data_IF_375072176673
#
_entry.id   IF_375072176673
#
_cell.length_a   1.000
_cell.length_b   1.000
_cell.length_c   1.000
_cell.angle_alpha   90.00
_cell.angle_beta   90.00
_cell.angle_gamma   90.00
#
_symmetry.space_group_name_H-M   'P 1'
#
loop_
_entity.id
_entity.type
_entity.pdbx_description
1 polymer ?
#
# COMPACT_ATOMS: atom_id res chain seq x y z
N UNK A 1 -26.87 76.97 16.43
CA UNK A 1 -25.61 76.48 16.00
C UNK A 1 -25.96 75.23 15.27
N UNK A 2 -25.82 75.71 13.99
CA UNK A 2 -26.22 73.93 13.15
C UNK A 2 -24.69 73.12 12.80
N UNK A 3 -25.21 71.89 12.91
CA UNK A 3 -24.33 70.96 12.49
C UNK A 3 -25.11 69.66 11.77
N UNK A 4 -26.06 69.40 10.82
CA UNK A 4 -25.32 69.29 9.41
C UNK A 4 -24.88 67.79 9.51
N UNK A 5 -25.94 66.84 9.61
CA UNK A 5 -25.77 65.32 9.53
C UNK A 5 -25.33 65.25 7.86
N UNK A 6 -23.90 64.78 7.45
CA UNK A 6 -23.53 64.68 6.52
C UNK A 6 -24.06 63.02 5.98
N UNK A 7 -24.79 62.98 4.61
CA UNK A 7 -25.36 61.46 3.81
C UNK A 7 -24.41 61.06 2.74
N UNK A 8 -23.41 59.76 3.44
CA UNK A 8 -22.39 59.20 2.82
C UNK A 8 -23.19 58.26 1.86
N UNK A 9 -23.56 58.60 0.59
CA UNK A 9 -24.14 57.81 -0.22
C UNK A 9 -23.01 56.84 -1.08
N UNK A 10 -22.80 55.65 -0.77
CA UNK A 10 -22.08 54.63 -1.18
C UNK A 10 -22.71 54.08 -2.43
N UNK A 11 -22.29 54.51 -3.81
CA UNK A 11 -22.23 54.10 -5.31
C UNK A 11 -22.01 52.35 -5.27
N UNK A 12 -23.27 51.36 -5.12
CA UNK A 12 -22.52 50.48 -5.70
C UNK A 12 -22.47 49.75 -7.24
N UNK A 13 -21.90 49.86 -7.62
CA UNK A 13 -22.13 49.04 -9.13
C UNK A 13 -21.92 47.87 -9.22
N UNK A 14 -23.49 47.79 -9.58
CA UNK A 14 -23.87 46.30 -9.34
C UNK A 14 -23.48 45.80 -11.25
N UNK A 15 -22.50 45.29 -11.36
CA UNK A 15 -22.03 44.61 -12.33
C UNK A 15 -23.30 43.22 -12.81
N UNK A 16 -24.46 43.44 -13.89
CA UNK A 16 -25.23 42.50 -14.26
C UNK A 16 -24.38 41.26 -14.81
N UNK A 17 -23.94 39.97 -14.45
CA UNK A 17 -23.22 39.03 -15.30
C UNK A 17 -24.96 38.45 -15.56
N UNK A 18 -25.13 38.29 -17.21
CA UNK A 18 -26.31 37.77 -17.87
C UNK A 18 -25.63 35.97 -17.86
N UNK A 19 -26.95 35.75 -17.81
CA UNK A 19 -26.95 34.05 -16.90
C UNK A 19 -27.18 34.40 -18.74
N UNK A 20 -25.82 33.08 -19.13
CA UNK A 20 -25.87 32.21 -20.63
C UNK A 20 -27.02 31.03 -20.15
N UNK A 21 -28.25 31.10 -20.80
CA UNK A 21 -28.48 29.69 -20.30
C UNK A 21 -27.42 28.54 -21.00
N UNK A 22 -26.82 27.78 -20.08
CA UNK A 22 -26.80 26.37 -20.36
C UNK A 22 -27.31 25.32 -21.12
N UNK A 23 -27.13 24.88 -22.05
CA UNK A 23 -28.16 23.76 -22.11
C UNK A 23 -27.85 22.49 -21.87
N UNK A 24 -29.32 22.26 -21.18
CA UNK A 24 -29.63 21.20 -20.21
C UNK A 24 -28.42 20.05 -20.56
N UNK A 25 -27.90 19.84 -19.81
CA UNK A 25 -27.27 18.48 -19.96
C UNK A 25 -28.49 17.11 -19.57
N UNK A 26 -28.64 16.34 -21.37
CA UNK A 26 -29.22 15.69 -20.87
C UNK A 26 -28.43 14.17 -20.21
N UNK A 27 -28.74 12.82 -19.95
CA UNK A 27 -28.37 12.00 -19.18
C UNK A 27 -27.15 11.15 -19.66
N UNK A 28 -26.48 10.98 -18.82
CA UNK A 28 -24.78 10.80 -18.93
C UNK A 28 -25.09 8.79 -19.23
N UNK A 29 -24.17 8.88 -20.68
CA UNK A 29 -23.51 7.25 -21.13
C UNK A 29 -23.94 6.83 -22.14
N UNK A 30 -24.80 7.67 -23.54
CA UNK A 30 -24.65 7.05 -24.77
C UNK A 30 -23.63 7.60 -25.64
N UNK A 31 -23.27 7.15 -26.78
CA UNK A 31 -22.63 7.65 -28.24
C UNK A 31 -23.02 9.15 -28.42
N UNK A 32 -22.36 9.93 -28.82
CA UNK A 32 -22.66 11.25 -29.32
C UNK A 32 -23.58 11.48 -30.21
N UNK A 33 -24.89 12.56 -30.15
CA UNK A 33 -25.84 12.34 -31.34
C UNK A 33 -24.94 12.35 -33.16
N UNK A 34 -24.05 13.29 -33.13
CA UNK A 34 -23.87 13.34 -34.49
C UNK A 34 -22.78 11.40 -35.20
N UNK A 35 -22.66 10.85 -33.78
CA UNK A 35 -22.38 9.61 -34.60
C UNK A 35 -23.43 8.51 -34.65
N UNK A 36 -23.88 8.97 -34.13
CA UNK A 36 -25.88 8.08 -34.28
C UNK A 36 -26.05 8.51 -35.67
N UNK A 37 -26.28 10.20 -35.97
CA UNK A 37 -26.82 10.52 -36.86
C UNK A 37 -26.39 9.99 -38.11
N UNK A 38 -24.79 10.03 -38.25
CA UNK A 38 -24.11 8.92 -39.19
C UNK A 38 -24.50 7.94 -39.80
N UNK A 39 -24.93 7.39 -39.51
CA UNK A 39 -25.60 6.02 -39.40
C UNK A 39 -26.74 5.31 -39.31
N UNK A 40 -27.98 6.44 -38.89
CA UNK A 40 -29.40 6.23 -39.03
C UNK A 40 -29.89 5.86 -40.42
N UNK A 41 -29.53 5.70 -41.63
CA UNK A 41 -29.74 5.14 -43.29
C UNK A 41 -29.12 4.56 -43.48
N UNK A 42 -28.00 4.32 -42.96
CA UNK A 42 -27.11 3.78 -43.28
C UNK A 42 -27.04 1.66 -42.91
N UNK A 43 -26.44 0.62 -43.58
CA UNK A 43 -26.58 -0.48 -43.25
C UNK A 43 -24.83 -0.40 -42.62
N UNK A 44 -25.33 -1.77 -42.07
CA UNK A 44 -24.07 -1.79 -40.76
C UNK A 44 -22.46 -2.15 -41.70
N UNK A 45 -21.68 -1.92 -41.37
CA UNK A 45 -20.24 -2.03 -42.28
C UNK A 45 -20.09 -0.78 -42.79
N UNK A 46 -21.19 -0.18 -43.19
CA UNK A 46 -20.90 0.95 -44.36
C UNK A 46 -20.05 2.43 -43.34
N UNK A 47 -19.14 2.83 -44.07
CA UNK A 47 -18.35 3.84 -44.32
C UNK A 47 -19.18 5.01 -43.40
N UNK A 48 -18.53 5.82 -42.82
CA UNK A 48 -18.82 6.89 -41.76
C UNK A 48 -17.63 7.59 -41.47
N UNK A 49 -18.37 8.73 -41.18
CA UNK A 49 -17.55 10.16 -40.48
C UNK A 49 -18.53 11.09 -39.93
N UNK A 50 -18.21 11.80 -38.98
CA UNK A 50 -18.76 12.53 -38.16
C UNK A 50 -17.76 13.87 -37.60
N UNK A 51 -17.85 15.02 -36.97
CA UNK A 51 -16.97 15.58 -36.22
C UNK A 51 -17.22 15.57 -34.78
N UNK A 52 -16.24 15.37 -33.96
CA UNK A 52 -16.07 15.49 -32.35
C UNK A 52 -15.95 17.11 -31.72
N UNK A 53 -16.06 17.43 -30.74
CA UNK A 53 -15.12 18.35 -30.10
C UNK A 53 -13.93 18.60 -30.12
N UNK A 54 -13.45 16.80 -30.30
CA UNK A 54 -11.74 16.93 -30.85
C UNK A 54 -11.10 16.74 -31.83
N UNK A 55 -11.77 16.56 -33.00
CA UNK A 55 -12.12 16.88 -34.11
C UNK A 55 -12.36 15.54 -34.81
N UNK A 56 -12.23 15.67 -36.04
CA UNK A 56 -13.48 14.70 -37.63
C UNK A 56 -12.86 13.17 -37.17
N UNK A 57 -13.79 12.51 -37.20
CA UNK A 57 -13.93 10.57 -36.78
C UNK A 57 -14.12 10.17 -38.00
N UNK A 58 -13.58 9.12 -38.53
CA UNK A 58 -14.27 8.34 -39.35
C UNK A 58 -14.01 6.86 -39.03
N UNK A 59 -15.14 6.00 -38.87
CA UNK A 59 -15.19 4.82 -38.85
C UNK A 59 -16.48 4.04 -40.06
N UNK A 60 -16.82 2.80 -39.19
CA UNK A 60 -18.04 1.89 -39.33
C UNK A 60 -19.13 1.92 -38.35
N UNK A 61 -20.21 1.56 -39.17
CA UNK A 61 -21.71 1.66 -38.77
C UNK A 61 -21.81 0.53 -38.22
N UNK A 62 -21.78 0.60 -36.88
CA UNK A 62 -22.49 -0.74 -35.93
C UNK A 62 -23.90 -0.54 -34.94
N UNK A 63 -24.53 -1.67 -34.54
CA UNK A 63 -25.61 -1.80 -34.19
C UNK A 63 -25.68 -1.61 -32.86
N UNK A 64 -25.62 -0.93 -31.81
CA UNK A 64 -25.69 -0.77 -30.43
C UNK A 64 -26.91 -1.16 -29.69
N UNK A 65 -27.49 -1.88 -29.61
CA UNK A 65 -28.48 -2.00 -28.57
C UNK A 65 -29.46 -1.53 -28.94
N UNK A 66 -30.03 -0.80 -27.85
CA UNK A 66 -31.03 0.28 -27.70
C UNK A 66 -30.63 1.86 -28.80
N UNK A 67 -29.41 1.86 -28.48
CA UNK A 67 -29.15 3.21 -29.65
C UNK A 67 -29.03 3.24 -30.93
N UNK A 68 -29.69 1.97 -31.78
CA UNK A 68 -29.77 2.17 -32.68
C UNK A 68 -28.34 1.77 -33.68
N UNK A 69 -28.00 2.39 -34.89
CA UNK A 69 -26.73 2.33 -35.58
C UNK A 69 -26.05 3.39 -35.26
N UNK A 70 -24.61 3.04 -34.96
CA UNK A 70 -24.10 4.29 -34.56
C UNK A 70 -22.61 4.15 -35.34
N UNK A 71 -21.87 5.17 -35.88
CA UNK A 71 -20.13 5.29 -36.30
C UNK A 71 -19.37 5.24 -34.78
N UNK A 72 -18.49 3.63 -35.34
CA UNK A 72 -17.29 3.13 -34.48
C UNK A 72 -16.08 3.56 -35.02
N UNK A 73 -15.30 4.46 -34.90
CA UNK A 73 -13.82 4.24 -35.22
C UNK A 73 -12.85 2.70 -35.87
N UNK A 74 -12.73 3.20 -36.85
CA UNK A 74 -11.97 1.82 -37.28
C UNK A 74 -10.30 2.12 -36.63
N UNK A 75 -10.23 0.72 -35.50
CA UNK A 75 -8.93 0.78 -34.82
C UNK A 75 -8.22 0.33 -35.67
N UNK A 76 -6.80 0.83 -36.46
CA UNK A 76 -5.84 0.27 -37.41
C UNK A 76 -5.54 -1.30 -36.95
N UNK A 77 -5.84 -2.37 -37.73
CA UNK A 77 -5.70 -3.74 -37.88
C UNK A 77 -4.57 -3.86 -39.08
N UNK A 78 -3.38 -4.04 -38.62
CA UNK A 78 -2.14 -4.25 -39.24
C UNK A 78 -2.62 -5.70 -40.52
N UNK A 79 -2.01 -5.11 -41.68
CA UNK A 79 -2.91 -6.05 -42.91
C UNK A 79 -1.87 -7.17 -43.33
N UNK A 80 -1.56 -8.23 -44.23
CA UNK A 80 -1.06 -8.81 -44.60
C UNK A 80 -0.20 -8.52 -45.73
N UNK A 81 1.20 -8.89 -46.03
CA UNK A 81 1.65 -9.83 -47.40
C UNK A 81 2.14 -8.97 -48.65
N UNK A 82 2.93 -8.65 -48.81
CA UNK A 82 3.48 -8.23 -50.20
C UNK A 82 5.15 -7.63 -50.38
N UNK A 83 5.70 -7.66 -51.14
CA UNK A 83 7.32 -7.77 -50.87
C UNK A 83 8.15 -6.75 -51.61
N UNK A 84 9.44 -6.35 -51.37
CA UNK A 84 10.33 -5.80 -52.50
C UNK A 84 10.53 -4.46 -52.15
N UNK A 85 11.78 -4.16 -52.05
CA UNK A 85 12.48 -2.99 -52.07
C UNK A 85 14.01 -2.76 -50.76
N UNK A 86 14.87 -2.81 -51.52
CA UNK A 86 16.19 -2.45 -51.35
C UNK A 86 16.39 -1.37 -50.53
N UNK A 87 17.84 -1.19 -49.20
CA UNK A 87 18.86 -0.19 -49.30
C UNK A 87 18.87 1.00 -48.55
N UNK A 88 19.42 0.59 -47.05
CA UNK A 88 20.37 1.54 -47.14
C UNK A 88 21.01 1.70 -45.52
N UNK A 89 22.16 1.62 -45.40
CA UNK A 89 22.92 1.59 -43.98
C UNK A 89 22.83 3.11 -42.91
N UNK A 90 22.63 2.82 -41.71
CA UNK A 90 23.84 3.50 -40.99
C UNK A 90 23.28 4.21 -39.60
N UNK A 91 23.08 3.61 -38.44
CA UNK A 91 23.96 4.26 -37.39
C UNK A 91 23.17 3.40 -35.76
N UNK A 92 24.10 3.50 -35.25
CA UNK A 92 23.90 2.60 -34.00
C UNK A 92 23.36 2.71 -32.59
N UNK A 93 22.45 1.83 -32.49
CA UNK A 93 21.61 2.13 -31.07
C UNK A 93 22.04 2.13 -30.22
N UNK A 94 21.38 3.31 -28.95
CA UNK A 94 21.16 2.66 -27.72
C UNK A 94 20.84 1.76 -27.47
N UNK A 95 20.83 1.03 -25.37
CA UNK A 95 20.05 0.39 -25.58
C UNK A 95 19.00 1.04 -24.51
N UNK A 96 17.78 1.39 -25.68
CA UNK A 96 16.47 2.21 -25.11
C UNK A 96 15.55 0.50 -24.83
N UNK A 97 15.85 0.43 -23.24
CA UNK A 97 14.99 -0.78 -22.62
C UNK A 97 13.69 0.05 -22.47
N UNK A 98 12.63 -0.75 -23.86
CA UNK A 98 11.17 -0.35 -23.58
C UNK A 98 10.85 -1.15 -22.71
N UNK A 99 10.15 -0.66 -21.35
CA UNK A 99 9.06 -1.02 -20.48
C UNK A 99 8.01 -1.80 -21.25
N UNK A 100 7.94 -3.10 -21.57
CA UNK A 100 6.67 -3.85 -21.88
C UNK A 100 5.63 -4.06 -21.02
N UNK A 101 4.66 -3.46 -20.72
CA UNK A 101 3.96 -3.38 -20.01
C UNK A 101 3.17 -5.08 -20.53
N UNK A 102 3.51 -5.92 -19.44
CA UNK A 102 2.55 -7.16 -19.64
C UNK A 102 1.71 -7.73 -20.03
N UNK A 103 0.73 -8.21 -21.11
CA UNK A 103 -0.42 -8.42 -21.85
C UNK A 103 -1.17 -9.08 -20.73
N UNK A 104 -2.26 -9.19 -20.34
CA UNK A 104 -3.39 -9.81 -19.29
C UNK A 104 -2.95 -11.87 -19.75
N UNK A 105 -2.07 -12.39 -19.42
CA UNK A 105 -2.47 -13.97 -19.61
C UNK A 105 -1.21 -14.44 -19.08
N UNK A 106 -0.93 -14.15 -18.08
CA UNK A 106 -0.19 -15.28 -17.35
C UNK A 106 0.52 -14.44 -15.88
N UNK A 107 -0.30 -15.32 -14.77
CA UNK A 107 0.04 -14.94 -13.41
C UNK A 107 1.82 -14.66 -13.38
N UNK A 108 2.58 -13.78 -13.13
CA UNK A 108 4.14 -14.09 -13.06
C UNK A 108 4.01 -15.65 -12.09
N UNK A 109 5.07 -16.27 -12.40
CA UNK A 109 5.52 -17.76 -11.34
C UNK A 109 5.71 -16.77 -10.14
N UNK A 110 5.05 -17.59 -9.06
CA UNK A 110 4.75 -16.94 -7.33
C UNK A 110 6.56 -16.45 -7.23
N UNK A 111 6.71 -15.76 -6.80
CA UNK A 111 7.86 -15.55 -5.74
C UNK A 111 8.40 -16.56 -4.64
N UNK A 112 8.70 -17.33 -4.95
CA UNK A 112 9.78 -18.38 -3.93
C UNK A 112 10.32 -17.67 -2.92
N UNK A 113 9.87 -17.54 -2.22
CA UNK A 113 10.61 -16.48 -0.85
C UNK A 113 11.31 -17.99 0.15
N UNK A 114 12.51 -18.02 0.27
CA UNK A 114 12.81 -18.76 1.58
C UNK A 114 12.59 -18.34 3.22
N UNK A 115 12.94 -19.11 4.04
CA UNK A 115 12.14 -18.64 5.44
C UNK A 115 13.34 -18.63 5.94
N UNK A 116 14.58 -18.99 5.49
CA UNK A 116 15.75 -18.77 6.19
C UNK A 116 17.34 -18.51 5.28
N UNK A 117 18.25 -17.57 5.51
CA UNK A 117 19.18 -17.52 4.73
C UNK A 117 20.54 -18.24 5.82
N UNK A 118 20.85 -19.21 4.99
CA UNK A 118 22.06 -19.62 6.11
C UNK A 118 23.37 -18.90 6.40
N UNK A 119 23.63 -17.67 5.69
CA UNK A 119 24.75 -16.64 5.93
C UNK A 119 24.50 -15.60 6.49
N UNK A 120 22.99 -15.56 7.03
CA UNK A 120 22.18 -14.11 7.90
C UNK A 120 22.86 -13.96 9.09
N UNK A 121 23.39 -12.79 9.57
CA UNK A 121 23.57 -12.44 10.55
C UNK A 121 22.67 -12.74 11.48
N UNK A 122 22.69 -13.24 12.97
CA UNK A 122 21.87 -13.64 14.11
C UNK A 122 21.53 -11.88 14.69
N UNK A 123 20.05 -11.71 14.17
CA UNK A 123 19.62 -10.93 15.68
C UNK A 123 19.29 -10.99 16.55
N UNK A 124 19.60 -10.01 18.05
CA UNK A 124 18.79 -9.91 19.07
C UNK A 124 17.69 -9.81 18.87
N UNK A 125 16.80 -8.90 18.11
CA UNK A 125 15.86 -8.37 18.36
C UNK A 125 14.54 -9.22 18.80
N UNK A 126 13.94 -8.50 19.92
CA UNK A 126 12.72 -9.51 20.24
C UNK A 126 11.39 -9.88 19.43
N UNK A 127 11.95 -8.73 18.34
CA UNK A 127 10.18 -8.44 17.29
C UNK A 127 10.49 -9.69 16.62
N UNK A 128 9.51 -10.47 16.17
CA UNK A 128 9.15 -11.56 15.39
C UNK A 128 9.95 -11.02 14.04
N UNK A 129 10.70 -12.60 13.51
CA UNK A 129 11.01 -12.25 12.17
C UNK A 129 10.17 -12.05 10.99
N UNK A 130 10.93 -11.33 9.19
CA UNK A 130 9.43 -11.19 8.79
C UNK A 130 9.38 -12.52 8.24
N UNK A 131 10.74 -13.33 8.36
CA UNK A 131 10.92 -14.78 7.75
C UNK A 131 11.28 -15.15 6.17
N UNK A 132 11.56 -13.60 5.48
CA UNK A 132 12.52 -13.36 5.11
C UNK A 132 13.64 -13.55 4.24
N UNK A 133 13.95 -14.59 4.25
CA UNK A 133 15.21 -15.31 3.42
C UNK A 133 15.69 -15.39 2.21
N UNK A 134 14.74 -14.71 1.28
CA UNK A 134 15.81 -14.83 0.05
C UNK A 134 16.38 -13.25 -0.38
N UNK A 135 17.42 -13.12 -1.05
CA UNK A 135 17.49 -11.27 -1.63
C UNK A 135 17.25 -11.33 -2.78
N UNK A 136 16.68 -10.22 -3.20
CA UNK A 136 16.36 -9.45 -4.31
C UNK A 136 16.94 -7.86 -4.59
N UNK A 137 17.42 -8.05 -5.76
CA UNK A 137 17.17 -6.63 -6.56
C UNK A 137 16.19 -5.55 -6.86
N UNK A 138 16.51 -4.61 -8.08
CA UNK A 138 15.05 -3.94 -8.27
C UNK A 138 14.78 -4.64 -9.79
N UNK A 139 15.05 -6.02 -10.01
CA UNK A 139 14.32 -6.77 -11.01
C UNK A 139 13.90 -8.49 -10.38
N UNK A 140 14.54 -8.89 -10.08
CA UNK A 140 14.82 -10.61 -9.51
C UNK A 140 15.11 -10.98 -8.45
N UNK A 141 14.94 -12.07 -7.82
CA UNK A 141 15.73 -12.67 -6.80
C UNK A 141 17.19 -12.96 -7.06
N UNK A 142 17.99 -12.75 -6.41
CA UNK A 142 19.46 -12.25 -6.24
C UNK A 142 19.82 -13.74 -5.22
N UNK A 143 21.59 -14.36 -5.47
CA UNK A 143 22.07 -14.98 -4.36
C UNK A 143 22.22 -13.65 -3.60
N UNK A 144 22.36 -14.09 -1.99
CA UNK A 144 22.56 -13.09 -1.23
C UNK A 144 24.31 -12.27 -1.43
N UNK A 145 24.00 -10.94 -1.68
CA UNK A 145 25.39 -10.19 -1.52
C UNK A 145 25.91 -10.54 -0.11
N UNK A 146 27.10 -10.72 -0.37
CA UNK A 146 28.28 -10.52 0.48
C UNK A 146 28.44 -8.42 1.23
N UNK A 147 28.64 -8.89 2.40
CA UNK A 147 29.32 -7.20 2.95
C UNK A 147 30.30 -6.35 1.92
N UNK A 148 29.56 -5.14 1.70
CA UNK A 148 29.95 -4.07 0.66
C UNK A 148 29.83 -4.70 -0.48
N UNK A 149 28.91 -5.32 -1.16
CA UNK A 149 28.19 -5.72 -2.04
C UNK A 149 26.56 -4.87 -2.36
N UNK A 150 26.34 -4.77 -3.85
CA UNK A 150 25.24 -3.75 -4.28
C UNK A 150 23.99 -4.67 -3.28
N UNK A 151 23.14 -3.83 -2.67
CA UNK A 151 21.75 -4.74 -2.05
C UNK A 151 22.57 -5.54 -1.02
N UNK A 152 23.22 -5.10 -0.25
CA UNK A 152 23.88 -6.32 0.94
C UNK A 152 22.57 -5.04 1.78
N UNK A 153 22.90 -5.89 3.12
CA UNK A 153 22.14 -5.23 4.51
C UNK A 153 20.30 -5.54 3.92
N UNK A 154 19.53 -5.73 3.00
CA UNK A 154 18.11 -6.26 2.81
C UNK A 154 17.68 -7.26 4.40
N UNK A 155 16.85 -7.18 3.87
CA UNK A 155 16.21 -8.52 5.28
C UNK A 155 16.97 -9.41 5.67
N UNK A 156 17.27 -10.34 4.41
CA UNK A 156 17.68 -11.44 4.39
C UNK A 156 19.38 -11.97 4.25
N UNK A 157 19.81 -10.34 4.91
CA UNK A 157 21.16 -10.28 5.65
C UNK A 157 20.76 -10.93 7.38
N UNK A 158 19.71 -10.22 7.35
CA UNK A 158 20.05 -11.16 9.07
C UNK A 158 18.46 -11.33 9.41
N UNK A 159 18.75 -12.43 10.36
CA UNK A 159 17.74 -13.68 10.77
C UNK A 159 17.62 -13.11 12.38
N UNK A 160 15.81 -13.37 12.59
CA UNK A 160 15.58 -12.28 13.70
C UNK A 160 14.50 -13.66 14.67
N UNK A 161 14.40 -13.35 15.39
CA UNK A 161 13.71 -14.72 16.58
C UNK A 161 12.53 -14.73 15.61
N UNK A 162 12.54 -16.33 15.24
CA UNK A 162 11.62 -17.00 14.97
C UNK A 162 10.02 -16.59 15.30
N UNK A 163 9.28 -16.86 13.55
CA UNK A 163 7.91 -16.84 14.38
C UNK A 163 7.22 -18.40 15.01
N UNK A 164 7.43 -18.62 16.14
CA UNK A 164 7.32 -19.69 17.00
C UNK A 164 5.66 -19.71 17.16
N UNK A 165 4.62 -20.67 17.16
CA UNK A 165 3.35 -20.77 17.65
C UNK A 165 3.04 -22.53 17.85
N UNK A 166 2.35 -22.49 18.75
CA UNK A 166 1.86 -23.67 19.23
C UNK A 166 0.25 -23.69 19.22
N UNK A 167 -0.27 -25.01 18.30
CA UNK A 167 -1.56 -24.78 18.20
C UNK A 167 -1.75 -25.81 19.45
N UNK A 168 -3.18 -25.92 19.82
CA UNK A 168 -3.49 -26.39 21.34
C UNK A 168 -4.70 -27.53 21.04
N UNK A 169 -5.07 -27.57 19.52
CA UNK A 169 -6.19 -28.71 19.24
C UNK A 169 -7.30 -28.32 20.39
N UNK A 170 -7.57 -27.03 20.23
CA UNK A 170 -8.53 -26.37 21.17
C UNK A 170 -9.37 -25.19 20.37
N UNK A 171 -8.58 -24.74 19.12
CA UNK A 171 -9.30 -23.41 18.40
C UNK A 171 -8.33 -22.65 18.92
N UNK A 172 -7.21 -22.48 19.49
CA UNK A 172 -6.10 -21.46 20.37
C UNK A 172 -4.74 -21.85 19.72
N UNK A 173 -4.08 -20.57 19.22
CA UNK A 173 -2.96 -20.74 19.05
C UNK A 173 -1.92 -19.78 19.94
N UNK A 174 -1.09 -20.03 20.75
CA UNK A 174 -0.07 -19.50 21.46
C UNK A 174 1.09 -18.58 20.55
N UNK A 175 1.30 -17.38 20.50
CA UNK A 175 2.49 -16.91 19.70
C UNK A 175 3.52 -16.60 20.60
N UNK A 176 4.63 -17.32 20.47
CA UNK A 176 5.52 -17.27 21.65
C UNK A 176 6.64 -16.24 21.82
N UNK A 177 6.62 -15.55 20.13
CA UNK A 177 6.93 -14.16 20.06
C UNK A 177 6.54 -13.22 20.90
N UNK A 178 4.77 -12.77 21.02
CA UNK A 178 4.60 -12.33 21.71
C UNK A 178 4.11 -12.12 22.94
N UNK A 179 3.89 -13.94 23.28
CA UNK A 179 2.95 -14.42 24.26
C UNK A 179 1.74 -14.05 24.66
N UNK A 180 1.24 -13.77 23.43
CA UNK A 180 -0.16 -13.75 23.19
C UNK A 180 -1.35 -15.42 22.90
N UNK A 181 -2.20 -15.28 22.78
CA UNK A 181 -3.53 -16.08 22.02
C UNK A 181 -3.98 -16.08 21.93
N UNK A 182 -4.23 -16.60 20.38
CA UNK A 182 -5.04 -16.01 19.48
C UNK A 182 -6.09 -17.06 19.02
N UNK A 183 -7.26 -16.90 18.13
CA UNK A 183 -8.27 -17.83 18.01
C UNK A 183 -7.75 -17.89 16.47
N UNK A 184 -7.73 -19.58 16.20
CA UNK A 184 -7.47 -19.85 14.55
C UNK A 184 -7.90 -19.71 13.79
N UNK A 185 -9.25 -19.50 13.77
CA UNK A 185 -10.11 -18.93 12.82
C UNK A 185 -10.18 -17.81 12.65
N UNK A 186 -10.08 -17.30 11.53
CA UNK A 186 -10.35 -15.76 10.93
C UNK A 186 -11.84 -15.52 10.59
N UNK A 187 -13.07 -15.82 11.15
CA UNK A 187 -13.97 -15.66 10.88
C UNK A 187 -14.87 -15.49 9.62
N UNK A 188 -15.04 -16.23 9.11
CA UNK A 188 -15.31 -16.36 7.94
C UNK A 188 -16.67 -15.20 7.19
N UNK A 189 -17.24 -14.68 8.37
CA UNK A 189 -18.53 -13.90 8.00
C UNK A 189 -17.47 -12.49 8.30
N UNK A 190 -17.41 -11.70 7.44
CA UNK A 190 -17.44 -10.25 7.83
C UNK A 190 -17.79 -9.08 8.36
N UNK A 191 -17.85 -8.69 9.57
CA UNK A 191 -18.58 -8.21 10.31
C UNK A 191 -17.81 -6.65 10.43
N UNK A 192 -19.03 -5.29 10.80
CA UNK A 192 -18.44 -4.27 10.90
C UNK A 192 -17.71 -3.87 12.17
N UNK A 193 -17.01 -3.04 12.33
CA UNK A 193 -15.64 -2.67 12.94
C UNK A 193 -16.22 -3.04 14.58
N UNK A 194 -17.71 -2.24 14.86
CA UNK A 194 -17.94 -2.15 16.20
C UNK A 194 -18.40 -3.87 16.99
N UNK A 195 -19.31 -4.52 15.56
CA UNK A 195 -19.45 -5.30 15.69
C UNK A 195 -18.71 -6.84 15.91
N UNK A 196 -17.72 -6.69 15.36
CA UNK A 196 -16.03 -7.42 15.07
C UNK A 196 -15.38 -7.09 16.55
N UNK A 197 -15.41 -5.93 17.08
CA UNK A 197 -14.86 -5.70 18.43
C UNK A 197 -15.94 -6.38 19.39
N UNK A 198 -17.13 -6.17 19.63
CA UNK A 198 -18.24 -6.95 20.30
C UNK A 198 -17.85 -8.41 20.20
N UNK A 199 -18.12 -9.30 18.99
CA UNK A 199 -17.78 -10.56 18.80
C UNK A 199 -16.43 -10.97 19.36
N UNK A 200 -15.78 -10.38 19.59
CA UNK A 200 -14.32 -10.91 20.26
C UNK A 200 -14.93 -10.75 22.36
N UNK A 201 -15.36 -9.58 22.19
CA UNK A 201 -15.35 -9.63 23.84
C UNK A 201 -16.48 -10.14 24.24
N UNK A 202 -17.28 -10.86 23.44
CA UNK A 202 -18.55 -12.01 23.64
C UNK A 202 -17.90 -13.14 23.43
N UNK A 203 -16.21 -13.55 22.83
CA UNK A 203 -16.37 -14.72 23.04
C UNK A 203 -15.68 -15.83 23.70
N UNK A 204 -16.36 -17.04 24.37
CA UNK A 204 -15.89 -18.56 24.86
C UNK A 204 -15.52 -19.12 24.27
N UNK A 205 -13.97 -19.50 24.20
CA UNK A 205 -13.22 -20.20 23.49
C UNK A 205 -12.06 -20.45 24.53
N UNK A 206 -12.12 -22.12 24.27
CA UNK A 206 -11.42 -22.69 25.29
C UNK A 206 -11.25 -22.63 26.80
N UNK A 207 -12.48 -22.65 27.00
CA UNK A 207 -13.16 -22.34 28.91
C UNK A 207 -11.92 -20.68 28.60
N UNK A 208 -12.44 -19.84 28.06
CA UNK A 208 -11.72 -18.82 28.29
C UNK A 208 -12.81 -17.26 27.80
N UNK A 209 -12.94 -16.44 28.22
CA UNK A 209 -14.02 -15.24 28.16
C UNK A 209 -12.95 -13.49 28.35
N UNK A 210 -11.84 -14.00 28.22
CA UNK A 210 -11.19 -12.64 28.09
C UNK A 210 -10.91 -12.42 26.55
N UNK A 211 -11.16 -12.64 25.88
CA UNK A 211 -10.78 -12.03 24.43
C UNK A 211 -10.89 -10.55 23.91
N UNK A 212 -10.63 -10.01 23.09
CA UNK A 212 -10.08 -9.05 22.34
C UNK A 212 -10.03 -8.98 21.19
N UNK A 213 -10.26 -7.89 20.52
CA UNK A 213 -10.18 -7.32 18.89
C UNK A 213 -8.55 -6.69 19.01
N UNK A 214 -7.44 -7.78 18.78
CA UNK A 214 -6.25 -7.19 18.09
C UNK A 214 -5.89 -5.57 18.14
N UNK A 215 -4.85 -5.04 18.71
CA UNK A 215 -4.54 -3.82 18.27
C UNK A 215 -3.34 -3.95 16.82
N UNK A 216 -3.33 -3.03 15.89
CA UNK A 216 -2.28 -3.06 14.57
C UNK A 216 -1.12 -4.19 14.79
N UNK A 217 -0.45 -3.24 15.92
CA UNK A 217 0.90 -3.90 16.11
C UNK A 217 0.99 -5.42 16.44
N UNK A 218 -0.40 -5.97 17.15
CA UNK A 218 -0.26 -7.53 17.61
C UNK A 218 -0.81 -8.25 16.33
N UNK A 219 -1.83 -6.93 15.34
CA UNK A 219 -1.77 -8.12 14.42
C UNK A 219 -0.91 -8.29 13.27
N UNK A 220 -0.06 -7.32 13.19
CA UNK A 220 1.13 -7.34 12.56
C UNK A 220 2.20 -8.31 12.60
N UNK A 221 2.27 -8.42 13.81
CA UNK A 221 3.36 -9.62 14.67
C UNK A 221 3.13 -10.98 14.04
N UNK A 222 2.01 -11.41 13.67
CA UNK A 222 1.40 -12.98 13.00
C UNK A 222 1.86 -12.44 11.71
N UNK A 223 2.29 -11.60 11.37
CA UNK A 223 2.34 -11.42 9.35
C UNK A 223 3.82 -12.37 8.90
N UNK A 224 3.56 -12.79 8.05
CA UNK A 224 4.40 -14.03 7.46
C UNK A 224 5.10 -13.00 5.55
N UNK A 225 6.54 -12.70 5.85
CA UNK A 225 6.57 -11.72 4.54
C UNK A 225 7.22 -12.20 3.46
N UNK A 226 7.12 -14.03 3.30
CA UNK A 226 6.97 -15.06 2.14
C UNK A 226 5.68 -15.00 1.24
N UNK A 227 5.01 -14.19 1.65
CA UNK A 227 3.53 -13.73 1.40
C UNK A 227 3.57 -12.86 -0.43
N UNK A 228 2.75 -13.73 -0.60
CA UNK A 228 3.12 -13.22 -2.41
C UNK A 228 1.08 -13.30 -2.89
N UNK A 229 0.83 -12.35 -3.53
CA UNK A 229 -0.05 -12.40 -3.75
C UNK A 229 -0.85 -13.24 -4.43
N UNK A 230 -2.25 -13.49 -4.12
CA UNK A 230 -3.02 -15.03 -4.77
C UNK A 230 -2.00 -16.26 -5.09
N UNK A 231 -0.87 -16.25 -4.44
CA UNK A 231 -0.28 -17.71 -4.04
C UNK A 231 0.19 -18.37 -2.96
N UNK A 232 0.35 -17.25 -1.82
CA UNK A 232 0.70 -17.19 -0.57
C UNK A 232 0.68 -16.63 0.75
N UNK A 233 -0.44 -16.62 1.50
CA UNK A 233 -0.45 -15.76 2.41
C UNK A 233 0.79 -15.17 3.20
N UNK A 234 -0.19 -13.82 3.58
CA UNK A 234 0.42 -13.15 4.75
C UNK A 234 0.79 -13.68 6.03
N UNK A 235 0.33 -14.87 6.16
CA UNK A 235 0.14 -15.24 7.54
C UNK A 235 0.65 -16.73 7.59
N UNK A 236 1.25 -17.72 8.52
CA UNK A 236 1.54 -18.99 8.41
C UNK A 236 0.13 -19.69 8.58
N UNK A 237 -0.43 -20.30 7.23
CA UNK A 237 -1.81 -21.28 7.08
C UNK A 237 -1.30 -22.61 8.03
N UNK A 238 -0.62 -22.68 8.19
CA UNK A 238 -0.19 -23.93 9.58
C UNK A 238 -1.02 -24.06 10.45
N UNK A 239 -0.66 -22.83 11.25
CA UNK A 239 -1.64 -22.47 12.72
C UNK A 239 -2.84 -21.74 12.51
N UNK A 240 -3.15 -20.48 11.35
CA UNK A 240 -4.11 -19.49 11.41
C UNK A 240 -4.53 -19.82 10.03
N UNK A 241 -6.12 -20.42 10.16
CA UNK A 241 -7.15 -20.38 8.92
C UNK A 241 -7.27 -19.36 8.41
N UNK A 242 -7.52 -19.16 7.17
CA UNK A 242 -7.57 -18.02 6.15
C UNK A 242 -8.08 -18.70 4.87
N UNK A 243 -9.28 -17.68 4.51
CA UNK A 243 -9.62 -18.29 3.06
C UNK A 243 -9.95 -17.11 2.56
N UNK A 244 -9.67 -17.60 0.96
CA UNK A 244 -10.20 -15.99 0.01
C UNK A 244 -11.53 -16.02 -0.15
N UNK A 245 -12.10 -15.09 -0.22
CA UNK A 245 -13.19 -15.36 -0.26
C UNK A 245 -13.75 -15.25 -1.78
N UNK A 246 -14.82 -15.69 -2.23
CA UNK A 246 -15.49 -15.64 -3.49
C UNK A 246 -15.97 -14.61 -4.15
N UNK A 247 -16.29 -14.59 -5.56
CA UNK A 247 -16.16 -13.21 -6.33
C UNK A 247 -17.26 -12.23 -5.84
N UNK A 248 -18.60 -12.66 -4.94
CA UNK A 248 -19.54 -12.22 -4.39
C UNK A 248 -18.86 -11.02 -3.43
N UNK A 249 -17.63 -11.22 -2.98
CA UNK A 249 -17.18 -10.17 -2.19
C UNK A 249 -17.05 -8.59 -2.73
N UNK A 250 -16.76 -8.14 -4.48
CA UNK A 250 -16.55 -7.49 -4.85
C UNK A 250 -18.04 -7.03 -5.93
N UNK A 251 -19.14 -7.73 -4.91
CA UNK A 251 -20.14 -7.21 -5.51
C UNK A 251 -20.26 -5.65 -5.18
N UNK A 252 -20.59 -4.65 -5.95
CA UNK A 252 -21.19 -3.00 -5.29
C UNK A 252 -19.38 -2.47 -4.51
N UNK A 253 -18.64 -3.18 -5.02
CA UNK A 253 -17.33 -2.46 -4.29
C UNK A 253 -16.95 -1.28 -6.02
N UNK A 254 -17.21 -0.19 -5.51
CA UNK A 254 -16.51 1.09 -5.80
C UNK A 254 -15.33 0.77 -6.91
N UNK A 255 -14.18 -0.04 -6.58
CA UNK A 255 -12.90 -0.13 -6.80
C UNK A 255 -12.76 -1.51 -8.16
N UNK A 256 -14.15 -2.09 -8.32
CA UNK A 256 -14.15 -3.72 -8.90
C UNK A 256 -12.96 -3.84 -9.97
N UNK A 257 -12.72 -2.50 -10.90
CA UNK A 257 -12.27 -2.52 -12.09
C UNK A 257 -10.69 -2.96 -11.46
N UNK A 258 -10.10 -2.86 -10.38
CA UNK A 258 -9.05 -2.84 -10.21
C UNK A 258 -8.93 -3.83 -8.70
N UNK A 259 -9.96 -3.49 -7.99
CA UNK A 259 -9.86 -5.50 -6.98
C UNK A 259 -9.94 -6.84 -7.32
N UNK A 260 -9.25 -7.69 -6.68
CA UNK A 260 -9.34 -9.07 -6.86
C UNK A 260 -9.91 -9.71 -5.74
N UNK A 261 -10.13 -10.87 -5.30
CA UNK A 261 -10.44 -11.43 -4.10
C UNK A 261 -9.39 -11.81 -3.59
N UNK A 262 -8.42 -11.79 -3.98
CA UNK A 262 -6.99 -12.25 -3.63
C UNK A 262 -6.31 -10.55 -2.57
N UNK A 263 -6.99 -9.76 -2.87
CA UNK A 263 -7.00 -8.18 -2.44
C UNK A 263 -7.99 -8.10 -0.86
N UNK A 264 -8.95 -9.02 -0.51
CA UNK A 264 -9.81 -9.00 0.30
C UNK A 264 -9.72 -9.69 1.21
N UNK A 265 -8.68 -9.65 1.75
CA UNK A 265 -8.16 -10.46 3.55
C UNK A 265 -8.28 -9.48 4.55
N UNK A 266 -9.05 -8.03 4.26
CA UNK A 266 -8.57 -7.17 5.60
C UNK A 266 -9.29 -7.86 6.76
N UNK A 267 -8.29 -7.39 7.68
CA UNK A 267 -8.69 -7.85 9.17
C UNK A 267 -8.45 -7.03 9.68
N UNK A 268 -9.71 -6.65 10.72
CA UNK A 268 -10.06 -5.51 11.79
C UNK A 268 -8.80 -5.55 12.85
N UNK A 269 -8.30 -4.44 13.27
CA UNK A 269 -7.64 -4.08 14.15
C UNK A 269 -8.42 -3.19 15.06
N UNK A 270 -7.84 -2.90 16.57
CA UNK A 270 -9.15 -2.46 17.72
C UNK A 270 -8.05 -1.00 17.44
N UNK A 271 -6.86 -0.60 16.44
CA UNK A 271 -6.25 0.56 16.19
C UNK A 271 -7.04 1.82 15.53
N UNK A 272 -7.97 2.75 16.32
CA UNK A 272 -8.15 3.93 15.78
C UNK A 272 -7.45 4.73 15.24
N UNK A 273 -7.37 5.11 13.42
CA UNK A 273 -6.44 6.07 12.81
C UNK A 273 -6.37 8.05 14.02
N UNK A 274 -5.84 8.39 14.28
CA UNK A 274 -5.59 9.29 14.74
C UNK A 274 -6.04 10.79 14.15
N UNK A 275 -5.92 10.54 12.63
CA UNK A 275 -6.46 11.58 11.79
C UNK A 275 -7.42 11.44 11.01
N UNK A 276 -7.65 11.92 10.13
CA UNK A 276 -8.92 12.15 8.98
C UNK A 276 -8.96 11.20 8.20
N UNK A 277 -9.87 10.55 7.85
CA UNK A 277 -10.09 9.11 6.97
C UNK A 277 -10.68 10.23 5.63
N UNK A 278 -9.75 9.89 4.13
CA UNK A 278 -9.58 10.62 2.84
C UNK A 278 -9.69 12.24 3.03
N UNK A 279 -9.43 12.79 3.95
CA UNK A 279 -9.41 13.97 4.32
C UNK A 279 -10.75 14.49 4.79
N UNK A 280 -11.51 13.95 5.56
CA UNK A 280 -12.97 13.65 6.07
C UNK A 280 -12.90 13.29 7.49
N UNK A 281 -13.73 14.31 8.53
CA UNK A 281 -13.98 14.09 9.98
C UNK A 281 -14.64 12.45 9.89
N UNK A 282 -14.18 11.81 9.59
CA UNK A 282 -14.63 10.05 10.02
C UNK A 282 -13.92 9.67 10.64
N UNK A 283 -14.18 9.09 12.02
CA UNK A 283 -13.77 7.87 12.68
C UNK A 283 -13.06 6.38 11.22
N UNK A 284 -12.17 5.87 11.51
CA UNK A 284 -11.26 4.74 11.20
C UNK A 284 -10.80 4.01 11.60
N UNK A 285 -10.23 3.07 11.24
CA UNK A 285 -9.99 1.88 12.11
C UNK A 285 -8.62 1.29 10.88
N UNK A 286 -7.29 0.72 11.69
CA UNK A 286 -6.23 0.21 10.82
C UNK A 286 -6.97 -1.05 10.76
N UNK A 287 -5.96 -2.02 9.52
CA UNK A 287 -6.80 -3.25 9.22
C UNK A 287 -5.27 -3.73 8.83
N UNK A 288 -5.32 -5.10 8.66
CA UNK A 288 -3.57 -5.58 8.28
C UNK A 288 -4.35 -6.50 6.91
N UNK A 289 -4.04 -6.61 5.85
CA UNK A 289 -4.73 -7.50 5.03
C UNK A 289 -3.99 -8.61 4.83
N UNK A 290 -4.33 -9.76 4.99
CA UNK A 290 -3.47 -11.42 5.11
C UNK A 290 -2.97 -11.92 3.70
N UNK A 291 -4.45 -11.41 3.04
CA UNK A 291 -4.17 -11.79 1.43
C UNK A 291 -3.09 -11.10 0.96
N UNK A 292 -3.22 -9.82 0.91
CA UNK A 292 -2.19 -8.91 -0.26
C UNK A 292 -0.82 -7.71 1.01
N UNK A 293 -0.95 -8.50 2.14
CA UNK A 293 0.26 -7.73 2.54
C UNK A 293 0.19 -6.44 2.80
N UNK A 294 -0.73 -5.84 3.15
CA UNK A 294 -1.03 -3.97 3.76
C UNK A 294 -1.51 -3.86 5.15
N UNK A 295 -0.79 -3.01 5.45
CA UNK A 295 -1.65 -2.24 6.79
C UNK A 295 -2.48 -0.61 5.73
N UNK A 296 -3.69 -0.72 5.81
CA UNK A 296 -4.51 0.58 5.47
C UNK A 296 -5.76 1.09 6.63
N UNK A 297 -6.56 1.45 6.75
CA UNK A 297 -7.47 1.95 7.60
C UNK A 297 -8.80 2.05 6.50
N UNK A 298 -10.21 1.58 7.58
CA UNK A 298 -11.04 1.73 6.58
C UNK A 298 -12.53 2.75 7.68
N UNK A 299 -13.26 3.05 7.70
CA UNK A 299 -14.01 4.07 8.22
C UNK A 299 -14.74 2.44 9.64
N UNK A 300 -14.68 3.02 10.84
CA UNK A 300 -15.41 2.38 11.65
C UNK A 300 -16.80 2.07 11.38
N UNK A 301 -17.63 2.88 11.28
CA UNK A 301 -19.01 3.48 10.70
C UNK A 301 -19.47 2.92 9.09
N UNK A 302 -20.53 2.62 8.60
CA UNK A 302 -20.89 2.29 7.44
C UNK A 302 -21.27 0.97 7.33
N UNK A 303 -20.99 0.41 5.78
CA UNK A 303 -21.39 -1.11 5.16
C UNK A 303 -20.18 -1.83 5.35
N UNK A 304 -18.99 -1.14 5.57
CA UNK A 304 -18.26 -1.96 5.34
C UNK A 304 -17.74 -3.20 6.27
N UNK A 305 -17.85 -4.57 5.89
CA UNK A 305 -17.64 -5.85 7.21
C UNK A 305 -15.84 -5.89 6.13
N UNK A 306 -15.29 -6.35 7.49
CA UNK A 306 -14.00 -6.95 7.26
C UNK A 306 -13.99 -8.27 7.89
N UNK A 307 -12.91 -9.15 7.83
CA UNK A 307 -12.62 -9.98 8.83
C UNK A 307 -12.34 -9.54 9.98
N UNK A 308 -11.93 -10.85 11.27
CA UNK A 308 -11.26 -9.99 12.14
C UNK A 308 -11.20 -11.41 12.91
N UNK A 309 -10.12 -11.58 14.05
CA UNK A 309 -9.05 -12.67 15.25
C UNK A 309 -9.15 -11.73 16.03
N UNK A 310 -9.80 -12.75 17.26
CA UNK A 310 -9.61 -12.35 17.99
C UNK A 310 -8.44 -13.16 19.39
N UNK A 311 -7.83 -12.22 19.99
CA UNK A 311 -6.35 -12.49 21.00
C UNK A 311 -6.43 -12.49 22.31
N UNK A 312 -6.17 -13.05 23.45
CA UNK A 312 -5.98 -12.75 24.70
C UNK A 312 -4.32 -12.76 24.96
N UNK A 313 -4.24 -12.19 26.48
CA UNK A 313 -2.89 -12.14 27.22
C UNK A 313 -2.63 -10.76 27.03
N UNK A 314 -1.41 -10.15 27.41
CA UNK A 314 -0.97 -8.79 28.06
C UNK A 314 -0.95 -8.16 26.63
N UNK A 315 -1.40 -6.61 26.51
CA UNK A 315 -0.95 -5.91 24.77
C UNK A 315 0.06 -5.62 24.83
N UNK A 316 0.31 -5.75 23.41
CA UNK A 316 1.81 -6.02 22.96
C UNK A 316 1.51 -4.99 22.18
N UNK A 317 3.28 -4.40 21.64
CA UNK A 317 3.53 -3.31 20.71
C UNK A 317 3.57 -1.75 21.03
N UNK A 318 3.76 -1.86 22.71
CA UNK A 318 3.97 -0.69 23.60
C UNK A 318 5.99 -0.53 23.47
N UNK A 319 6.28 0.44 23.28
CA UNK A 319 8.07 0.92 23.60
C UNK A 319 8.24 0.71 24.71
N UNK A 320 9.49 1.07 25.09
CA UNK A 320 9.86 1.51 26.26
C UNK A 320 11.42 1.86 25.73
N UNK A 321 11.24 3.55 24.98
CA UNK A 321 11.50 4.11 24.60
C UNK A 321 13.04 4.88 25.86
N UNK A 322 14.53 4.56 25.50
CA UNK A 322 15.54 5.50 25.92
C UNK A 322 16.47 6.03 25.51
N UNK A 323 16.28 7.69 25.59
CA UNK A 323 17.20 8.45 24.76
C UNK A 323 18.81 8.23 25.45
N UNK A 324 19.37 8.04 24.67
CA UNK A 324 21.00 7.74 25.11
C UNK A 324 21.66 8.83 25.24
N UNK A 325 21.43 9.81 24.86
CA UNK A 325 22.19 11.27 24.58
C UNK A 325 23.33 11.21 24.08
N UNK A 326 23.81 10.29 22.91
CA UNK A 326 24.19 10.33 22.31
C UNK A 326 24.22 10.17 20.39
N UNK A 327 22.81 10.99 20.09
CA UNK A 327 21.98 10.77 18.94
C UNK A 327 21.11 9.04 19.00
N UNK A 328 21.27 8.44 20.18
CA UNK A 328 20.75 7.21 19.49
C UNK A 328 19.11 7.35 20.92
N UNK A 329 18.26 6.32 20.32
CA UNK A 329 17.41 6.13 21.14
C UNK A 329 16.94 4.59 21.34
N UNK A 330 17.54 3.70 22.60
CA UNK A 330 16.80 2.48 22.78
C UNK A 330 15.60 1.98 23.26
N UNK A 331 15.40 1.16 22.39
CA UNK A 331 13.83 0.51 22.71
C UNK A 331 14.10 -1.06 23.12
N UNK A 332 14.08 -0.78 25.16
CA UNK A 332 14.40 -1.76 25.75
C UNK A 332 13.22 -3.02 25.38
N UNK A 333 12.49 -3.04 24.79
CA UNK A 333 11.34 -4.17 25.00
C UNK A 333 11.85 -5.03 23.24
N UNK A 334 11.78 -4.20 22.22
CA UNK A 334 12.41 -4.69 20.94
C UNK A 334 13.81 -5.20 21.43
N UNK A 335 14.44 -4.71 22.35
CA UNK A 335 15.76 -4.72 22.56
C UNK A 335 16.92 -4.33 21.16
N UNK A 336 16.42 -3.08 20.49
CA UNK A 336 17.23 -2.11 19.29
C UNK A 336 17.47 -1.17 19.75
N UNK A 337 18.64 -0.71 19.10
CA UNK A 337 18.89 1.05 19.20
C UNK A 337 18.55 1.33 17.80
N UNK A 338 18.25 2.71 17.80
CA UNK A 338 17.35 3.70 16.81
C UNK A 338 18.01 5.05 16.52
N UNK A 339 18.56 5.53 15.58
CA UNK A 339 19.05 6.59 14.83
C UNK A 339 17.90 7.25 15.13
N UNK A 340 18.21 8.14 16.57
CA UNK A 340 17.27 9.47 17.07
C UNK A 340 16.95 10.25 15.73
N UNK A 341 17.86 11.13 15.06
CA UNK A 341 17.30 11.73 13.83
C UNK A 341 17.43 11.36 12.50
N UNK A 342 16.79 10.78 11.74
CA UNK A 342 17.07 11.24 10.33
C UNK A 342 17.75 12.30 9.60
N UNK A 343 18.20 11.76 8.42
CA UNK A 343 19.52 12.46 7.63
C UNK A 343 18.72 13.85 6.80
N UNK A 344 17.28 13.48 6.63
CA UNK A 344 16.39 13.99 6.13
C UNK A 344 16.51 13.98 4.47
N UNK A 345 17.34 12.82 3.59
CA UNK A 345 17.44 12.78 2.42
C UNK A 345 16.93 12.04 1.84
N UNK A 346 16.33 12.00 0.83
CA UNK A 346 15.31 11.02 0.54
C UNK A 346 16.41 10.16 -0.77
N UNK A 347 16.24 9.07 -1.12
CA UNK A 347 17.16 8.11 -1.11
C UNK A 347 16.13 6.65 -1.83
N UNK A 348 16.87 6.34 -3.12
CA UNK A 348 16.12 4.98 -3.67
C UNK A 348 16.55 3.48 -2.56
N UNK A 349 15.88 2.77 -2.88
CA UNK A 349 16.09 1.66 -2.06
C UNK A 349 17.27 1.01 -1.67
N UNK A 350 18.12 0.63 -2.82
CA UNK A 350 19.64 0.36 -2.62
C UNK A 350 20.46 1.59 -2.12
N UNK A 351 20.21 2.72 -2.53
CA UNK A 351 21.44 3.94 -1.50
C UNK A 351 20.95 3.74 -0.26
N UNK A 352 19.52 3.77 0.92
CA UNK A 352 19.02 3.35 2.15
C UNK A 352 19.89 2.22 2.42
N UNK A 353 20.10 0.76 1.95
CA UNK A 353 20.82 0.12 2.68
C UNK A 353 22.15 0.53 2.90
N UNK A 354 22.71 1.05 1.35
CA UNK A 354 24.22 1.47 1.85
C UNK A 354 24.04 2.60 2.72
N UNK A 355 23.13 3.37 2.99
CA UNK A 355 23.16 4.38 3.89
C UNK A 355 23.52 4.15 5.31
N UNK A 356 22.39 2.94 5.25
CA UNK A 356 22.65 2.54 6.85
C UNK A 356 23.73 1.59 7.12
N UNK A 357 24.25 0.94 5.95
CA UNK A 357 25.08 -0.21 6.42
C UNK A 357 26.60 1.30 6.57
N UNK A 358 26.50 1.95 6.04
CA UNK A 358 27.81 3.43 6.32
C UNK A 358 27.77 3.54 7.56
N UNK A 359 26.53 3.80 8.09
CA UNK A 359 26.68 4.60 9.36
C UNK A 359 27.56 4.58 9.80
N UNK A 360 28.46 5.43 10.64
CA UNK A 360 28.87 5.86 11.69
C UNK A 360 28.36 6.25 12.51
N UNK A 361 27.33 6.29 13.56
CA UNK A 361 27.15 6.87 14.77
C UNK A 361 27.35 6.21 16.86
N UNK A 362 27.24 7.19 17.32
CA UNK A 362 27.59 6.73 18.53
C UNK A 362 28.95 5.82 18.76
N UNK A 363 30.28 5.93 17.73
CA UNK A 363 31.04 5.19 17.88
C UNK A 363 30.69 3.68 17.46
N UNK A 364 29.37 3.67 16.73
CA UNK A 364 28.81 2.11 16.14
C UNK A 364 29.11 2.01 14.75
N UNK A 365 29.00 1.02 14.26
CA UNK A 365 29.04 0.48 12.44
C UNK A 365 28.54 -0.40 12.02
N UNK A 366 27.66 -0.69 12.94
CA UNK A 366 26.70 -1.96 13.25
C UNK A 366 25.19 -1.79 12.71
N UNK A 367 24.94 -0.82 11.78
CA UNK A 367 23.60 -0.36 11.38
C UNK A 367 23.16 -0.58 10.18
N UNK A 368 22.11 -1.11 10.01
CA UNK A 368 21.06 -1.79 9.11
C UNK A 368 20.23 -0.77 8.81
N UNK A 369 19.39 -1.02 7.65
CA UNK A 369 17.95 -0.63 7.28
C UNK A 369 16.96 -1.72 8.10
N UNK A 370 16.13 -1.44 9.07
CA UNK A 370 14.84 -2.23 9.86
C UNK A 370 14.06 -2.34 8.38
N UNK A 371 14.06 -4.11 8.73
CA UNK A 371 12.71 -4.41 8.27
C UNK A 371 11.81 -4.11 8.61
N UNK A 372 10.32 -4.32 7.98
CA UNK A 372 8.88 -4.04 7.89
C UNK A 372 8.48 -4.23 9.10
N UNK A 373 8.56 -5.02 9.90
CA UNK A 373 8.35 -5.05 11.11
C UNK A 373 8.75 -4.52 12.69
N UNK A 374 10.08 -4.45 12.37
CA UNK A 374 10.93 -3.66 13.04
C UNK A 374 10.48 -1.81 13.01
N UNK A 375 10.41 -1.45 11.80
CA UNK A 375 9.98 -0.24 11.29
C UNK A 375 8.77 0.02 11.96
N UNK A 376 7.48 -0.68 11.96
CA UNK A 376 6.23 -0.51 12.46
C UNK A 376 6.41 -0.31 13.26
N UNK A 377 7.15 -1.16 14.57
CA UNK A 377 7.13 -1.52 16.08
C UNK A 377 7.49 0.06 16.41
N UNK A 378 7.78 0.95 15.78
CA UNK A 378 8.32 2.25 16.32
C UNK A 378 7.03 3.60 15.57
N UNK A 379 6.33 3.20 15.28
CA UNK A 379 5.08 3.50 15.02
C UNK A 379 4.01 4.24 16.04
N UNK A 380 3.85 5.32 16.47
CA UNK A 380 2.68 5.55 17.31
C UNK A 380 1.50 5.89 16.68
N UNK A 381 0.31 5.07 17.08
CA UNK A 381 -0.85 5.26 16.37
C UNK A 381 -1.82 6.37 17.23
N UNK A 382 -1.05 6.96 17.87
CA UNK A 382 -1.66 7.58 18.45
C UNK A 382 -1.91 8.86 17.95
N UNK A 383 -0.81 9.36 17.12
CA UNK A 383 -0.38 10.20 16.06
C UNK A 383 -0.55 10.31 14.77
N UNK A 384 -0.97 11.20 13.98
CA UNK A 384 -1.07 11.30 12.42
C UNK A 384 0.68 12.30 12.10
N UNK A 385 0.51 13.25 12.19
CA UNK A 385 1.53 14.19 11.70
C UNK A 385 2.82 14.11 12.22
N UNK A 386 3.53 13.76 12.33
CA UNK A 386 4.09 12.56 12.28
C UNK A 386 3.58 11.08 13.35
N UNK A 387 3.67 10.49 12.83
CA UNK A 387 3.13 8.78 13.39
C UNK A 387 3.60 8.06 14.22
N UNK A 388 4.79 9.15 15.37
CA UNK A 388 6.25 8.75 15.55
C UNK A 388 6.13 9.28 17.27
N UNK A 389 6.50 8.64 18.47
CA UNK A 389 7.07 9.59 19.37
C UNK A 389 7.96 10.53 19.33
N UNK A 390 7.81 11.96 18.59
CA UNK A 390 8.15 13.13 18.67
C UNK A 390 9.12 13.40 20.23
N UNK A 391 8.84 13.08 20.60
CA UNK A 391 9.55 13.25 22.89
C UNK A 391 10.98 12.73 22.24
N UNK A 392 11.18 11.70 21.36
CA UNK A 392 12.19 10.44 21.46
C UNK A 392 12.87 11.06 20.13
N UNK A 393 12.47 10.75 19.00
CA UNK A 393 12.56 10.71 17.84
C UNK A 393 12.46 11.75 17.21
N UNK A 394 13.47 12.69 16.18
CA UNK A 394 13.58 13.83 15.45
C UNK A 394 12.96 12.85 14.22
N UNK A 395 11.98 13.62 13.46
CA UNK A 395 11.64 13.45 12.35
C UNK A 395 11.37 14.48 11.53
N UNK A 396 12.60 14.87 10.16
CA UNK A 396 13.01 16.15 9.46
C UNK A 396 11.78 16.54 8.50
N UNK A 397 11.46 15.67 8.09
CA UNK A 397 9.94 15.99 7.12
C UNK A 397 8.51 14.63 7.95
N UNK A 398 7.46 16.04 8.36
CA UNK A 398 6.71 15.53 9.44
C UNK A 398 5.39 14.66 8.24
N UNK A 399 5.49 14.37 6.89
CA UNK A 399 5.30 14.01 5.52
C UNK A 399 6.18 12.73 5.18
N UNK A 400 7.04 12.60 5.74
CA UNK A 400 8.06 11.19 4.85
C UNK A 400 7.22 10.23 5.55
N UNK A 401 7.86 9.22 4.36
CA UNK A 401 7.69 8.11 4.62
C UNK A 401 8.78 7.08 4.29
N UNK A 402 9.14 6.13 5.16
CA UNK A 402 10.26 5.33 5.39
C UNK A 402 10.34 3.96 4.44
N UNK A 403 11.63 3.80 4.00
CA UNK A 403 11.83 2.36 3.42
C UNK A 403 12.24 1.72 4.63
N UNK A 404 11.95 -0.19 4.45
CA UNK A 404 11.94 -1.10 5.14
C UNK A 404 13.21 -1.97 4.22
N UNK A 405 13.62 -2.89 4.69
CA UNK A 405 14.71 -3.88 4.21
C UNK A 405 13.94 -4.81 3.67
N UNK A 406 12.68 -4.95 3.98
CA UNK A 406 11.74 -5.97 3.29
C UNK A 406 11.03 -5.92 2.45
N UNK A 407 11.56 -7.04 1.03
CA UNK A 407 10.54 -6.91 -0.18
C UNK A 407 9.43 -6.96 -0.01
N UNK A 408 8.83 -6.56 -0.73
CA UNK A 408 7.15 -7.74 -0.87
C UNK A 408 7.01 -8.11 -2.07
N UNK A 409 6.29 -9.52 -1.11
CA UNK A 409 6.35 -11.22 -2.65
C UNK A 409 5.52 -10.40 -3.64
N UNK A 410 4.74 -9.09 -3.50
CA UNK A 410 3.80 -9.06 -5.16
C UNK A 410 4.93 -8.73 -6.29
N UNK A 411 6.33 -8.34 -6.00
CA UNK A 411 6.98 -8.15 -7.06
C UNK A 411 9.02 -8.14 -6.68
N UNK A 412 9.05 -8.63 -6.97
CA UNK A 412 11.18 -8.63 -6.42
C UNK A 412 11.28 -7.27 -6.52
N UNK A 413 11.06 -6.15 -7.52
CA UNK A 413 11.48 -4.98 -8.29
C UNK A 413 10.78 -4.50 -6.83
N UNK A 414 9.85 -4.36 -5.84
CA UNK A 414 9.07 -3.89 -4.70
C UNK A 414 9.57 -4.08 -3.38
N UNK A 415 9.58 -2.94 -2.58
CA UNK A 415 10.01 -3.00 -1.26
C UNK A 415 9.09 -2.81 -0.59
N UNK A 416 9.14 -2.93 1.01
CA UNK A 416 7.84 -2.69 1.97
C UNK A 416 8.25 -0.94 2.75
N UNK A 417 7.59 0.01 2.80
CA UNK A 417 7.86 1.03 3.27
C UNK A 417 6.23 1.50 4.63
N UNK A 418 7.02 2.45 5.42
CA UNK A 418 5.93 2.83 6.66
C UNK A 418 5.32 4.05 5.99
N UNK A 419 4.30 5.14 5.82
CA UNK A 419 4.32 6.13 5.71
C UNK A 419 3.96 6.83 7.46
N UNK A 420 4.79 7.68 7.91
CA UNK A 420 5.04 7.68 9.44
C UNK A 420 3.86 9.21 8.88
N UNK A 421 4.19 10.42 7.91
CA UNK A 421 3.39 10.86 7.46
C UNK A 421 2.07 10.92 7.01
N UNK A 422 1.18 11.62 6.31
CA UNK A 422 0.32 11.15 4.68
C UNK A 422 0.45 10.02 4.03
N UNK A 423 -0.53 9.43 3.81
CA UNK A 423 0.14 8.40 3.19
C UNK A 423 -1.18 8.22 1.65
N UNK A 424 -0.53 9.20 0.69
CA UNK A 424 -1.02 10.00 -0.03
C UNK A 424 -1.37 9.59 -1.54
N UNK A 425 -3.10 9.33 -2.43
CA UNK A 425 -2.96 9.44 -3.35
C UNK A 425 -2.00 10.61 -4.45
N UNK A 426 -2.02 10.30 -5.75
CA UNK A 426 -1.52 11.25 -6.63
C UNK A 426 -2.31 13.08 -6.82
N UNK A 427 -3.44 12.65 -5.70
CA UNK A 427 -4.24 13.79 -5.99
C UNK A 427 -4.37 14.38 -4.57
N UNK A 428 -3.02 14.35 -3.72
CA UNK A 428 -2.92 14.43 -2.29
C UNK A 428 -3.68 14.22 -1.39
N UNK A 429 -4.50 13.46 -0.83
CA UNK A 429 -5.72 12.89 -0.42
C UNK A 429 -4.55 11.72 0.54
N UNK A 430 -4.98 11.91 1.69
CA UNK A 430 -4.62 10.74 2.35
C UNK A 430 -5.38 9.44 2.19
N UNK A 431 -5.21 8.71 1.69
CA UNK A 431 -6.02 6.83 1.75
C UNK A 431 -5.82 6.35 2.23
N UNK A 432 -4.66 5.97 3.20
CA UNK A 432 -4.19 4.85 3.65
C UNK A 432 -4.30 5.26 5.65
N UNK A 433 -3.93 6.43 5.51
CA UNK A 433 -3.07 6.70 7.16
C UNK A 433 -2.18 7.16 7.49
N UNK A 434 -1.59 8.14 8.41
CA UNK A 434 0.02 7.95 8.96
C UNK A 434 -0.01 6.33 9.57
N UNK A 435 0.72 5.93 9.68
CA UNK A 435 0.87 4.28 10.35
C UNK A 435 0.39 3.10 9.18
N UNK A 436 0.08 3.80 8.20
CA UNK A 436 0.01 2.48 6.98
C UNK A 436 1.25 2.13 6.47
N UNK A 437 1.14 1.03 5.86
CA UNK A 437 2.71 -0.10 5.40
C UNK A 437 2.27 -0.32 4.08
N UNK A 438 2.77 -0.41 2.95
CA UNK A 438 2.98 -0.08 1.69
C UNK A 438 3.98 -0.53 0.76
N UNK A 439 3.83 -0.87 -0.25
CA UNK A 439 5.41 -1.35 -1.37
C UNK A 439 5.28 -0.27 -2.49
N UNK A 440 6.42 0.09 -2.72
CA UNK A 440 6.64 0.67 -3.83
C UNK A 440 7.78 0.31 -4.76
N UNK A 441 8.38 0.55 -5.93
CA UNK A 441 9.22 0.15 -6.99
C UNK A 441 10.68 0.35 -6.03
N UNK A 442 11.80 -0.49 -5.90
CA UNK A 442 13.03 0.13 -5.51
C UNK A 442 13.54 0.98 -6.12
N UNK A 443 13.76 1.26 -7.44
CA UNK A 443 14.76 1.81 -7.73
C UNK A 443 13.79 2.51 -9.39
N UNK A 444 14.39 3.70 -10.04
CA UNK A 444 13.81 4.04 -11.18
C UNK A 444 13.47 5.47 -11.15
N UNK A 445 12.19 6.08 -11.69
CA UNK A 445 12.05 7.64 -11.84
C UNK A 445 10.39 7.27 -11.43
N UNK A 446 9.91 7.96 -10.41
CA UNK A 446 8.50 8.08 -9.78
C UNK A 446 7.53 8.33 -11.13
N UNK A 447 7.83 9.36 -11.77
CA UNK A 447 7.23 9.86 -13.08
C UNK A 447 7.04 8.59 -14.27
N UNK A 448 7.75 7.47 -14.18
CA UNK A 448 7.45 7.12 -15.10
C UNK A 448 6.30 5.64 -14.73
N UNK A 449 6.04 5.61 -13.35
CA UNK A 449 4.65 4.97 -13.05
C UNK A 449 3.30 5.77 -13.10
N UNK A 450 2.42 4.63 -13.50
CA UNK A 450 1.04 5.11 -13.37
C UNK A 450 0.54 4.80 -11.64
N UNK A 451 -0.23 5.81 -11.24
CA UNK A 451 -0.73 5.93 -9.94
C UNK A 451 -1.31 4.58 -9.84
N UNK A 452 -0.73 3.89 -8.51
CA UNK A 452 -1.76 2.50 -8.11
C UNK A 452 -2.84 2.07 -7.45
N UNK A 453 -3.46 1.36 -8.34
CA UNK A 453 -4.65 0.67 -8.22
C UNK A 453 -6.10 1.93 -8.15
N UNK A 454 -7.10 1.67 -7.83
CA UNK A 454 -8.25 2.18 -7.88
C UNK A 454 -8.37 3.77 -6.68
N UNK A 455 -7.69 3.65 -5.94
CA UNK A 455 -7.63 4.85 -4.79
C UNK A 455 -6.29 5.53 -5.77
N UNK A 456 -5.53 5.40 -6.68
CA UNK A 456 -4.85 6.15 -7.21
C UNK A 456 -3.00 6.75 -6.30
N UNK A 457 -2.93 5.09 -5.86
CA UNK A 457 -2.00 5.37 -4.77
C UNK A 457 -0.60 6.25 -5.35
N UNK A 458 0.26 7.27 -4.84
CA UNK A 458 1.22 8.16 -5.18
C UNK A 458 1.95 7.02 -5.29
N UNK A 459 3.12 6.70 -6.02
CA UNK A 459 4.11 5.64 -5.90
C UNK A 459 5.43 6.91 -5.76
N UNK A 460 6.63 6.41 -4.74
CA UNK A 460 7.07 6.85 -3.92
C UNK A 460 8.89 5.78 -3.89
N UNK A 461 9.61 6.53 -5.24
CA UNK A 461 10.95 5.72 -4.95
C UNK A 461 12.18 6.03 -4.04
N UNK A 462 11.99 7.48 -3.93
CA UNK A 462 13.14 8.35 -3.22
C UNK A 462 12.16 8.81 -1.65
N UNK A 463 12.68 7.89 -0.91
CA UNK A 463 11.67 7.97 0.44
C UNK A 463 13.15 8.17 1.59
N UNK A 464 12.47 8.05 2.83
CA UNK A 464 13.51 8.35 4.10
C UNK A 464 14.25 6.59 4.80
N UNK A 465 14.88 7.22 5.46
CA UNK A 465 15.70 5.86 6.21
C UNK A 465 15.82 6.34 7.90
N UNK A 466 15.10 5.43 8.69
CA UNK A 466 15.91 5.68 9.85
C UNK A 466 16.66 3.91 10.49
N UNK A 467 18.00 4.00 10.25
CA UNK A 467 18.62 3.03 10.76
C UNK A 467 18.23 2.86 12.19
N UNK A 468 18.30 1.34 12.56
CA UNK A 468 18.67 0.39 13.71
C UNK A 468 19.70 -0.25 13.46
N UNK A 469 19.90 -0.34 14.92
CA UNK A 469 21.23 -1.57 15.14
C UNK A 469 20.26 -2.47 15.91
N UNK A 470 21.46 -3.66 16.58
CA UNK A 470 21.13 -4.33 17.52
C UNK A 470 21.41 -3.90 19.51
N UNK A 471 20.65 -3.85 20.08
CA UNK A 471 21.32 -3.57 21.61
C UNK A 471 22.55 -4.94 21.44
N UNK A 472 23.50 -4.39 22.23
CA UNK A 472 24.67 -5.38 22.85
C UNK A 472 24.53 -6.10 24.12
#
# INVERSE_FOLDING_TARGET
MHYLYLIFAAFMFAAAVTAAQMPERGPMGGPPPEAKSACQSSSEGSQCSFTAPHGRVSGSCRSMGQDGRVCVPERGRGGPGGPGGTGDQGRPAGPGGSGEMQPRGARPSALNISATNPTAQASSSRIADTMQGSCFDGRGKIDCPAEGEPFYGQDASFVGGPQAYTDHGNGTVTDHSTGLQWQQEHNRERLGFYAAKRACEQLELAGRDDWRLPNIKSLFSISDWRGVTGSRFFINSRYFELEEPDESILTGDRFRSTHRTSMMGQTWSSTIYAGDHWGRNVEAAFFFNFLDGRIKQAPTNGRYGLFYRCVRGEPYGENLLVDNRNGTISDRKSGLVWQQSDDGKERDWPQLLAYCNDLQLAGKDDWRLPNVKALQSIVDYRNAYPAIDMRFFAQRDSRGWFWSSTTHGDSAGMANYVCFGACTSVDGVDTHGAGAQRSDPKTGEPKSWPAMGGQRDEVRIYNYARCVRDAV
#
